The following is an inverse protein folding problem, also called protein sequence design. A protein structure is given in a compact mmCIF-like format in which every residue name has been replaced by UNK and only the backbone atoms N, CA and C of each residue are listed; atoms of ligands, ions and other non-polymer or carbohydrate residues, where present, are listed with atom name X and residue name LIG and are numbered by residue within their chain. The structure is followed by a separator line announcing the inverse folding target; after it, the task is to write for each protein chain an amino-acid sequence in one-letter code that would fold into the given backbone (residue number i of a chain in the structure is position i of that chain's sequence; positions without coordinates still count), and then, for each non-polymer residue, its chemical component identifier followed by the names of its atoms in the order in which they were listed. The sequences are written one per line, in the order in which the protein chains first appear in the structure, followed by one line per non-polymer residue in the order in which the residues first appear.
data_IF_634174590395
#
_entry.id   IF_634174590395
#
_cell.length_a   1.000
_cell.length_b   1.000
_cell.length_c   1.000
_cell.angle_alpha   90.00
_cell.angle_beta   90.00
_cell.angle_gamma   90.00
#
_symmetry.space_group_name_H-M   'P 1'
#
loop_
_entity.id
_entity.type
_entity.pdbx_description
1 polymer ?
#
# COMPACT_ATOMS: atom_id res chain seq x y z
N UNK A 1 -11.20 -17.90 -17.13
CA UNK A 1 -11.84 -16.98 -15.90
C UNK A 1 -11.73 -15.59 -16.11
N UNK A 2 -12.04 -14.85 -15.66
CA UNK A 2 -12.78 -13.51 -16.83
C UNK A 2 -11.65 -12.60 -16.32
N UNK A 3 -10.91 -12.39 -16.54
CA UNK A 3 -9.61 -11.19 -16.70
C UNK A 3 -9.81 -9.99 -16.30
N UNK A 4 -10.94 -9.75 -15.71
CA UNK A 4 -11.30 -8.68 -14.85
C UNK A 4 -10.43 -8.85 -13.15
N UNK A 5 -11.01 -9.78 -12.32
CA UNK A 5 -10.04 -9.97 -10.93
C UNK A 5 -8.90 -10.11 -11.30
N UNK A 6 -7.83 -10.36 -11.91
CA UNK A 6 -6.67 -10.81 -12.15
C UNK A 6 -5.87 -9.06 -12.57
N UNK A 7 -6.51 -8.48 -13.13
CA UNK A 7 -6.45 -7.21 -13.29
C UNK A 7 -6.67 -5.87 -12.03
N UNK A 8 -7.72 -6.22 -11.10
CA UNK A 8 -8.21 -5.43 -10.41
C UNK A 8 -7.15 -5.46 -8.96
N UNK A 9 -6.39 -7.09 -9.17
CA UNK A 9 -5.48 -7.61 -8.00
C UNK A 9 -4.10 -7.02 -8.31
N UNK A 10 -3.96 -6.77 -9.79
CA UNK A 10 -2.66 -6.22 -10.02
C UNK A 10 -2.41 -4.86 -9.97
N UNK A 11 -3.79 -4.44 -9.93
CA UNK A 11 -4.19 -2.65 -9.86
C UNK A 11 -3.93 -2.45 -8.36
N UNK A 12 -4.36 -3.08 -7.46
CA UNK A 12 -4.46 -2.63 -6.14
C UNK A 12 -3.06 -3.10 -5.85
N UNK A 13 -2.70 -4.05 -6.12
CA UNK A 13 -1.07 -4.54 -5.54
C UNK A 13 -0.11 -3.28 -5.84
N UNK A 14 -0.15 -2.67 -7.26
CA UNK A 14 0.61 -1.72 -7.57
C UNK A 14 0.12 0.11 -6.96
N UNK A 15 -0.62 0.31 -6.38
CA UNK A 15 -1.64 1.59 -5.71
C UNK A 15 -0.64 1.06 -4.48
N UNK A 16 -0.80 -0.02 -3.75
CA UNK A 16 -0.90 -0.35 -2.30
C UNK A 16 1.31 0.10 -2.23
N UNK A 17 2.03 -0.58 -3.71
CA UNK A 17 3.46 0.19 -3.57
C UNK A 17 3.58 1.14 -3.47
N UNK A 18 2.42 2.02 -4.29
CA UNK A 18 3.25 3.61 -4.52
C UNK A 18 2.73 3.87 -2.78
N UNK A 19 1.75 3.72 -2.08
CA UNK A 19 1.15 4.64 -0.69
C UNK A 19 2.27 3.90 -0.21
N UNK A 20 2.66 2.58 0.43
CA UNK A 20 4.08 2.39 0.60
C UNK A 20 5.17 3.47 0.43
N UNK A 21 5.56 3.88 -0.74
CA UNK A 21 6.61 4.33 -1.34
C UNK A 21 6.22 5.64 -0.68
N UNK A 22 5.03 6.64 -0.97
CA UNK A 22 5.41 7.77 0.04
C UNK A 22 5.29 7.45 1.35
N UNK A 23 4.83 6.86 1.89
CA UNK A 23 4.56 6.82 3.55
C UNK A 23 6.08 6.34 3.93
N UNK A 24 7.20 5.84 3.39
CA UNK A 24 8.25 5.14 3.72
C UNK A 24 8.83 7.31 3.41
N UNK A 25 8.93 7.65 2.23
CA UNK A 25 9.51 8.69 1.98
C UNK A 25 9.11 9.81 3.01
N UNK A 26 7.63 9.59 3.42
CA UNK A 26 6.72 10.84 4.28
C UNK A 26 7.94 10.90 5.71
N UNK A 27 7.91 9.50 6.19
CA UNK A 27 8.80 9.38 7.69
C UNK A 27 10.01 9.52 7.47
N UNK A 28 10.93 9.58 6.43
CA UNK A 28 11.96 10.20 6.47
C UNK A 28 12.57 11.28 5.91
N UNK A 29 10.98 11.77 5.57
CA UNK A 29 11.89 13.26 4.44
C UNK A 29 11.06 14.11 5.46
N UNK A 30 10.34 13.97 6.27
CA UNK A 30 8.73 14.92 6.78
C UNK A 30 8.04 15.56 5.95
N UNK A 31 8.18 15.51 4.53
CA UNK A 31 7.40 16.53 3.83
C UNK A 31 6.51 15.72 2.64
N UNK A 32 5.08 15.39 2.72
CA UNK A 32 4.82 16.67 2.64
C UNK A 32 3.86 16.94 4.52
N UNK A 33 3.31 15.70 5.20
CA UNK A 33 2.63 15.60 6.54
C UNK A 33 3.90 16.05 7.63
N UNK A 34 4.31 17.17 7.80
CA UNK A 34 5.16 17.60 9.43
C UNK A 34 3.85 17.90 9.75
N UNK A 35 4.05 17.58 10.92
CA UNK A 35 3.22 18.12 12.22
C UNK A 35 3.47 17.34 13.48
N UNK A 36 2.56 17.65 14.86
CA UNK A 36 3.18 17.12 15.81
C UNK A 36 2.20 16.03 16.35
N UNK A 37 1.60 15.25 15.30
CA UNK A 37 0.92 14.14 15.38
C UNK A 37 1.01 12.89 14.35
N UNK A 38 1.74 13.11 13.00
CA UNK A 38 2.20 13.04 11.85
C UNK A 38 2.63 11.49 11.94
N UNK A 39 3.96 11.44 12.20
CA UNK A 39 4.66 10.01 12.64
C UNK A 39 3.21 8.74 12.99
N UNK A 40 2.48 9.17 13.58
CA UNK A 40 1.14 8.14 13.69
C UNK A 40 0.71 7.63 12.69
N UNK A 41 0.38 8.77 11.91
CA UNK A 41 -0.30 8.75 10.77
C UNK A 41 0.89 7.72 9.41
N UNK A 42 1.91 8.31 9.54
CA UNK A 42 2.61 7.57 8.46
C UNK A 42 3.04 5.68 9.11
N UNK A 43 3.05 5.41 10.46
CA UNK A 43 2.97 4.48 11.00
C UNK A 43 1.37 3.11 10.12
N UNK A 44 0.70 3.94 10.64
CA UNK A 44 -0.78 3.44 10.10
C UNK A 44 -1.16 3.16 8.43
N UNK A 45 -0.27 4.32 7.94
CA UNK A 45 -0.17 4.00 6.55
C UNK A 45 0.38 3.02 6.14
N UNK A 46 1.86 2.81 6.44
CA UNK A 46 2.73 2.05 6.53
C UNK A 46 2.60 0.46 6.42
N UNK A 47 1.70 0.24 7.80
CA UNK A 47 0.92 -0.84 8.09
C UNK A 47 -0.64 -1.42 7.29
N UNK A 48 -1.29 -0.13 6.91
CA UNK A 48 -1.83 -0.34 5.79
C UNK A 48 -1.40 -0.76 4.79
N UNK A 49 -0.74 -0.64 4.09
CA UNK A 49 -0.03 -0.58 2.45
C UNK A 49 0.26 -2.00 2.82
N UNK A 50 1.01 -2.52 4.03
CA UNK A 50 1.80 -3.98 4.13
C UNK A 50 0.38 -4.77 4.23
N UNK A 51 -0.85 -4.39 4.66
CA UNK A 51 -1.48 -5.73 4.80
C UNK A 51 -2.37 -5.46 3.20
N UNK A 52 -2.80 -4.69 2.41
CA UNK A 52 -3.14 -4.37 1.41
C UNK A 52 -2.36 -5.57 0.51
N UNK A 53 -0.88 -4.89 0.46
CA UNK A 53 -0.20 -5.66 -0.29
C UNK A 53 -0.10 -7.63 0.02
N UNK A 54 -0.15 -7.77 1.15
CA UNK A 54 -0.24 -9.13 1.85
C UNK A 54 -1.69 -9.39 1.31
N UNK A 55 -2.74 -9.30 0.87
CA UNK A 55 -4.34 -9.49 0.82
C UNK A 55 -3.73 -9.87 -1.24
N UNK A 56 -3.36 -8.81 -1.60
CA UNK A 56 -3.36 -8.70 -3.12
C UNK A 56 -2.37 -9.90 -3.39
N UNK A 57 -1.34 -10.33 -2.63
CA UNK A 57 -0.39 -11.07 -3.17
C UNK A 57 -1.35 -12.99 -2.90
N UNK A 58 -1.60 -12.99 -1.58
CA UNK A 58 -2.62 -13.76 -1.64
C UNK A 58 -3.64 -14.04 -2.59
N UNK A 59 -4.21 -12.97 -3.11
CA UNK A 59 -5.12 -12.91 -4.16
C UNK A 59 -4.81 -13.45 -5.18
N UNK A 60 -3.59 -13.18 -5.89
CA UNK A 60 -2.89 -13.21 -7.07
C UNK A 60 -2.19 -14.79 -6.90
N UNK A 61 -2.28 -15.43 -5.59
CA UNK A 61 -1.76 -17.19 -5.42
C UNK A 61 -3.16 -17.73 -5.69
N UNK A 62 -4.42 -17.16 -5.40
CA UNK A 62 -5.68 -17.95 -5.13
C UNK A 62 -5.99 -18.07 -7.06
N UNK A 63 -5.77 -16.78 -7.84
CA UNK A 63 -5.94 -16.28 -9.20
C UNK A 63 -4.91 -17.36 -10.07
N UNK A 64 -4.15 -17.65 -9.87
CA UNK A 64 -2.78 -18.51 -10.53
C UNK A 64 -2.75 -19.74 -10.61
#
# INVERSE_FOLDING_TARGET
MSDLPKRVVLGSMVVAGIVAVLAIADLAMGIPFSGKHTMIMDILFILSAGIVGYLAWDAYKDLN
#
